data_IF_855218111538
#
_entry.id   IF_855218111538
#
_cell.length_a   1.000
_cell.length_b   1.000
_cell.length_c   1.000
_cell.angle_alpha   90.00
_cell.angle_beta   90.00
_cell.angle_gamma   90.00
#
_symmetry.space_group_name_H-M   'P 1'
#
loop_
_entity.id
_entity.type
_entity.pdbx_description
1 polymer ?
#
# COMPACT_ATOMS: atom_id res chain seq x y z
N UNK A 1 -42.44 -16.58 -33.71
CA UNK A 1 -41.65 -16.03 -32.88
C UNK A 1 -41.03 -15.01 -33.78
N UNK A 2 -41.49 -13.10 -33.02
CA UNK A 2 -41.04 -12.53 -33.88
C UNK A 2 -39.59 -11.76 -34.06
N UNK A 3 -38.85 -12.05 -35.35
CA UNK A 3 -37.73 -11.47 -35.14
C UNK A 3 -37.07 -10.49 -34.48
N UNK A 4 -37.73 -9.57 -34.32
CA UNK A 4 -37.47 -8.46 -33.29
C UNK A 4 -37.06 -9.20 -31.90
N UNK A 5 -37.97 -9.65 -31.35
CA UNK A 5 -37.95 -10.41 -29.77
C UNK A 5 -36.47 -11.28 -30.30
N UNK A 6 -36.55 -12.07 -31.03
CA UNK A 6 -34.80 -13.12 -31.33
C UNK A 6 -33.75 -11.81 -31.26
N UNK A 7 -33.54 -10.77 -31.79
CA UNK A 7 -32.56 -10.19 -31.98
C UNK A 7 -32.56 -9.50 -30.54
N UNK A 8 -33.03 -8.63 -30.00
CA UNK A 8 -33.36 -8.59 -28.66
C UNK A 8 -33.03 -9.32 -27.64
N UNK A 9 -33.26 -10.58 -27.70
CA UNK A 9 -32.90 -11.79 -26.86
C UNK A 9 -31.08 -11.83 -27.13
N UNK A 10 -30.65 -11.81 -28.57
CA UNK A 10 -28.90 -12.05 -28.66
C UNK A 10 -28.37 -10.68 -28.41
N UNK A 11 -28.87 -9.29 -28.46
CA UNK A 11 -28.20 -8.25 -27.39
C UNK A 11 -28.55 -8.26 -26.50
N UNK A 12 -29.27 -9.09 -25.43
CA UNK A 12 -28.89 -9.38 -24.05
C UNK A 12 -27.98 -9.88 -23.75
N UNK A 13 -27.77 -11.24 -24.23
CA UNK A 13 -26.95 -12.39 -24.26
C UNK A 13 -25.44 -12.16 -24.17
N UNK A 14 -24.95 -10.94 -25.39
CA UNK A 14 -23.98 -10.42 -25.90
C UNK A 14 -23.67 -9.51 -24.53
N UNK A 15 -24.46 -8.76 -24.35
CA UNK A 15 -24.32 -7.49 -23.32
C UNK A 15 -24.06 -8.07 -21.66
N UNK A 16 -24.83 -9.29 -21.38
CA UNK A 16 -24.62 -9.96 -20.30
C UNK A 16 -23.29 -10.68 -20.06
N UNK A 17 -23.06 -10.88 -21.50
CA UNK A 17 -21.71 -11.97 -21.79
C UNK A 17 -19.91 -10.87 -21.94
N UNK A 18 -19.81 -9.84 -22.35
CA UNK A 18 -19.70 -8.65 -22.53
C UNK A 18 -19.14 -7.99 -20.58
N UNK A 19 -20.47 -7.80 -20.14
CA UNK A 19 -20.07 -7.32 -18.67
C UNK A 19 -19.76 -8.67 -17.75
N UNK A 20 -19.73 -9.73 -17.76
CA UNK A 20 -19.12 -10.70 -17.03
C UNK A 20 -17.45 -10.85 -17.68
N UNK A 21 -17.17 -10.72 -18.98
CA UNK A 21 -16.08 -10.74 -19.44
C UNK A 21 -15.20 -9.49 -18.95
N UNK A 22 -15.63 -8.05 -18.93
CA UNK A 22 -15.50 -7.27 -18.15
C UNK A 22 -14.74 -7.20 -16.97
N UNK A 23 -15.82 -7.81 -15.72
CA UNK A 23 -15.82 -7.82 -14.62
C UNK A 23 -14.76 -8.81 -14.27
N UNK A 24 -14.55 -10.00 -14.98
CA UNK A 24 -13.62 -11.03 -14.83
C UNK A 24 -12.23 -10.16 -15.60
N UNK A 25 -12.20 -9.75 -15.96
CA UNK A 25 -10.84 -9.06 -16.78
C UNK A 25 -9.92 -7.98 -15.99
N UNK A 26 -11.11 -7.94 -14.77
CA UNK A 26 -10.12 -7.23 -13.78
C UNK A 26 -8.57 -7.65 -13.27
N UNK A 27 -7.50 -6.79 -13.32
CA UNK A 27 -6.28 -7.60 -12.81
C UNK A 27 -6.57 -7.95 -11.50
N UNK A 28 -6.39 -9.12 -10.97
CA UNK A 28 -6.57 -9.04 -9.60
C UNK A 28 -4.90 -8.65 -8.99
N UNK A 29 -4.94 -8.07 -8.26
CA UNK A 29 -4.08 -7.61 -7.59
C UNK A 29 -3.77 -8.10 -6.59
N UNK A 30 -2.84 -9.30 -6.82
CA UNK A 30 -2.49 -9.93 -5.66
C UNK A 30 -1.61 -9.13 -4.46
N UNK A 31 -2.81 -8.82 -3.81
CA UNK A 31 -2.58 -8.69 -2.27
C UNK A 31 -1.87 -8.72 -1.43
N UNK A 32 -1.49 -10.15 -1.09
CA UNK A 32 -0.54 -10.56 -0.43
C UNK A 32 1.22 -10.28 -1.34
N UNK A 33 0.57 -9.86 -2.74
CA UNK A 33 2.07 -9.24 -3.29
C UNK A 33 2.76 -7.93 -2.20
N UNK A 34 1.34 -7.22 -2.14
CA UNK A 34 1.89 -5.83 -1.54
C UNK A 34 2.04 -5.40 0.19
N UNK A 35 1.85 -6.39 0.79
CA UNK A 35 1.29 -6.77 2.32
C UNK A 35 0.36 -5.90 2.40
N UNK A 36 -0.87 -5.68 1.87
CA UNK A 36 -2.14 -4.80 2.34
C UNK A 36 -2.70 -5.94 3.60
N UNK A 37 -3.18 -4.84 4.75
CA UNK A 37 -3.20 -4.79 5.52
C UNK A 37 -4.81 -4.67 6.15
N UNK A 38 -5.35 -3.64 5.07
CA UNK A 38 -7.03 -3.40 5.34
C UNK A 38 -7.20 -2.95 3.37
N UNK A 39 -8.74 -2.71 2.82
CA UNK A 39 -8.62 -2.32 1.64
C UNK A 39 -7.79 -0.52 1.51
N UNK A 40 -6.78 -0.36 1.14
CA UNK A 40 -6.14 0.52 0.46
C UNK A 40 -4.99 0.72 1.59
N UNK A 41 -4.59 0.04 2.40
CA UNK A 41 -3.74 0.50 3.26
C UNK A 41 -2.82 -1.03 2.98
N UNK A 42 -1.37 -0.29 2.56
CA UNK A 42 -0.19 -0.90 2.32
C UNK A 42 0.42 -0.53 3.05
N UNK A 43 1.75 -2.15 3.66
CA UNK A 43 2.43 -1.81 4.91
C UNK A 43 4.00 -2.42 4.05
N UNK A 44 4.59 -1.39 4.44
CA UNK A 44 5.77 -1.70 3.98
C UNK A 44 6.41 -3.24 5.25
N UNK A 45 6.55 -4.40 4.32
CA UNK A 45 7.56 -5.34 4.76
C UNK A 45 8.87 -4.97 5.74
N UNK A 46 8.91 -5.56 7.09
CA UNK A 46 10.15 -4.93 7.95
C UNK A 46 11.48 -5.54 7.40
N UNK A 47 11.71 -6.36 6.75
CA UNK A 47 12.58 -6.86 5.96
C UNK A 47 13.42 -5.67 5.38
N UNK A 48 12.21 -4.72 4.85
CA UNK A 48 12.96 -3.47 3.86
C UNK A 48 13.50 -2.35 4.75
N UNK A 49 13.58 -2.61 6.27
CA UNK A 49 14.28 -1.70 7.10
C UNK A 49 15.69 -2.39 8.04
N UNK A 50 16.19 -3.31 7.21
CA UNK A 50 17.26 -4.40 7.55
C UNK A 50 18.20 -4.11 6.93
N UNK A 51 19.80 -4.14 7.25
CA UNK A 51 20.98 -4.02 6.36
C UNK A 51 21.08 -2.92 5.50
N UNK A 52 20.47 -1.99 5.99
CA UNK A 52 20.67 -0.53 4.70
C UNK A 52 21.84 0.21 5.29
N UNK A 53 22.48 0.20 3.96
CA UNK A 53 23.54 0.86 3.92
C UNK A 53 23.58 2.57 5.38
N UNK A 54 24.65 2.33 6.17
CA UNK A 54 24.88 3.83 6.79
C UNK A 54 23.45 4.15 7.67
N UNK A 55 22.58 3.22 7.91
CA UNK A 55 21.43 3.15 8.90
C UNK A 55 21.04 1.96 9.99
N UNK A 56 21.79 2.68 10.67
CA UNK A 56 21.97 0.91 11.94
C UNK A 56 21.40 1.33 12.86
N UNK A 57 19.92 1.94 12.53
CA UNK A 57 18.71 2.53 13.46
C UNK A 57 17.99 1.38 13.57
N UNK A 58 17.52 0.95 14.97
CA UNK A 58 16.05 -0.29 15.53
C UNK A 58 14.61 0.60 14.74
N UNK A 59 14.40 0.02 14.15
CA UNK A 59 13.12 0.81 14.11
C UNK A 59 11.76 0.42 14.64
N UNK A 60 11.27 2.03 15.32
CA UNK A 60 10.28 1.75 15.92
C UNK A 60 9.19 1.96 15.17
N UNK A 61 7.93 1.66 15.76
CA UNK A 61 6.46 2.07 15.20
C UNK A 61 5.23 2.35 16.04
N UNK A 62 4.78 3.01 15.67
CA UNK A 62 3.30 4.00 16.23
C UNK A 62 2.62 2.93 15.33
N UNK A 63 1.53 2.43 15.94
CA UNK A 63 -0.06 2.25 15.28
C UNK A 63 -0.88 3.18 15.32
N UNK A 64 -1.55 3.61 14.27
CA UNK A 64 -2.80 4.62 14.76
C UNK A 64 -3.87 3.98 13.56
N UNK A 65 -5.02 3.25 14.21
CA UNK A 65 -6.07 2.53 13.37
C UNK A 65 -5.05 1.65 12.62
N UNK A 66 -5.46 1.26 11.21
CA UNK A 66 -4.77 0.61 10.71
C UNK A 66 -3.35 0.87 9.84
N UNK A 67 -3.04 2.29 9.92
CA UNK A 67 -1.96 2.52 9.30
C UNK A 67 -0.74 2.55 10.64
N UNK A 68 0.38 2.36 10.47
CA UNK A 68 1.50 2.03 11.04
C UNK A 68 2.86 2.64 9.98
N UNK A 69 3.30 3.79 11.46
CA UNK A 69 3.49 4.84 11.19
C UNK A 69 5.10 3.95 11.69
N UNK A 70 6.39 4.52 10.98
CA UNK A 70 7.63 3.94 10.85
C UNK A 70 8.39 5.65 11.67
N UNK A 71 9.54 5.13 12.74
CA UNK A 71 10.06 6.47 13.45
C UNK A 71 11.53 5.84 14.20
N UNK A 72 12.16 6.77 14.28
CA UNK A 72 13.42 6.23 14.94
C UNK A 72 13.60 7.13 15.69
N UNK A 73 13.91 6.57 17.19
CA UNK A 73 14.38 7.53 18.46
C UNK A 73 15.38 7.22 19.45
N UNK A 74 16.57 7.89 18.98
CA UNK A 74 17.95 8.04 18.95
C UNK A 74 18.76 9.13 20.03
N UNK A 75 19.83 8.84 20.74
CA UNK A 75 19.73 9.98 21.58
C UNK A 75 19.58 9.90 23.20
N UNK A 76 20.34 10.55 24.27
CA UNK A 76 19.84 10.82 25.33
C UNK A 76 18.43 10.89 25.83
N UNK A 77 17.33 10.02 26.88
CA UNK A 77 16.17 10.15 27.17
C UNK A 77 15.76 11.22 27.77
N UNK A 78 16.44 12.45 28.62
CA UNK A 78 16.67 12.94 29.25
C UNK A 78 17.35 14.52 28.94
N UNK A 79 17.48 14.55 27.07
CA UNK A 79 18.57 15.43 26.89
C UNK A 79 17.09 16.31 25.78
N UNK A 80 17.41 17.21 25.32
CA UNK A 80 17.20 17.88 24.17
C UNK A 80 16.23 17.44 22.88
N UNK A 81 14.71 17.38 22.82
CA UNK A 81 14.34 16.70 21.37
C UNK A 81 14.65 17.45 20.14
N UNK A 82 14.90 17.00 19.17
CA UNK A 82 14.72 17.49 18.11
C UNK A 82 14.19 16.79 17.44
N UNK A 83 12.92 17.08 16.34
CA UNK A 83 12.50 16.49 15.61
C UNK A 83 12.67 16.74 14.29
N UNK A 84 12.76 15.56 13.72
CA UNK A 84 13.10 15.49 11.93
C UNK A 84 12.11 15.29 11.21
N UNK A 85 11.16 16.00 10.47
CA UNK A 85 10.29 15.48 9.84
C UNK A 85 11.06 15.42 8.32
N UNK A 86 10.92 14.41 7.42
CA UNK A 86 11.19 13.90 5.77
C UNK A 86 9.77 14.78 5.47
N UNK A 87 10.12 15.00 3.91
CA UNK A 87 9.07 15.06 3.44
C UNK A 87 9.18 14.50 2.31
N UNK A 88 7.77 14.08 1.07
CA UNK A 88 7.50 13.31 0.38
C UNK A 88 8.67 13.50 -0.98
N UNK A 89 9.01 12.17 -1.78
CA UNK A 89 8.54 11.36 -1.48
C UNK A 89 9.48 10.30 -0.50
N UNK A 90 10.69 11.11 0.20
CA UNK A 90 11.41 10.33 1.20
C UNK A 90 10.94 9.59 2.42
N UNK A 91 11.82 9.20 3.31
CA UNK A 91 11.87 8.97 4.77
C UNK A 91 12.96 9.26 5.40
N UNK A 92 12.93 8.68 6.88
CA UNK A 92 13.98 9.05 7.56
C UNK A 92 14.98 8.79 7.40
N UNK A 93 15.41 7.79 6.47
CA UNK A 93 16.76 7.11 5.77
C UNK A 93 17.58 8.83 5.34
N UNK A 94 16.56 9.66 5.02
CA UNK A 94 17.39 11.05 4.70
C UNK A 94 18.41 11.53 5.56
N UNK A 95 18.01 11.57 6.89
CA UNK A 95 18.77 11.94 7.64
C UNK A 95 19.61 10.98 8.47
N UNK A 96 20.16 9.72 7.83
CA UNK A 96 20.70 8.65 8.54
C UNK A 96 22.32 9.60 8.62
N UNK A 97 22.87 10.61 8.46
CA UNK A 97 24.20 11.00 8.39
C UNK A 97 24.12 12.75 9.12
N UNK A 98 22.80 12.73 10.01
CA UNK A 98 22.62 13.75 10.69
C UNK A 98 21.98 13.32 12.13
N UNK A 99 21.26 12.06 12.16
CA UNK A 99 21.35 11.31 13.43
C UNK A 99 22.53 10.88 13.93
#
# INVERSE_FOLDING_TARGET
MNKVFSILFFVLIISIGLFQYIRNSEPSINYERFNLVSPGVLRTPDKRFEDLKDYPFTPNYLTIGDTRIHYIDEGPKDGQIIYLLHGEPTWSYLFRKMI
#
